data_IF_190482856714
#
_entry.id   IF_190482856714
#
_cell.length_a   1.000
_cell.length_b   1.000
_cell.length_c   1.000
_cell.angle_alpha   90.00
_cell.angle_beta   90.00
_cell.angle_gamma   90.00
#
_symmetry.space_group_name_H-M   'P 1'
#
loop_
_entity.id
_entity.type
_entity.pdbx_description
1 polymer ?
#
# COMPACT_ATOMS: atom_id res chain seq x y z
N UNK A 1 4.65 1.86 1.62
CA UNK A 1 5.37 1.98 0.07
C UNK A 1 6.62 1.21 -0.20
N UNK A 2 6.27 0.52 -1.67
CA UNK A 2 7.23 -0.43 -1.52
C UNK A 2 7.55 -0.16 -3.16
N UNK A 3 8.94 -0.47 -3.41
CA UNK A 3 9.75 -0.32 -4.84
C UNK A 3 8.72 -1.51 -5.65
N UNK A 4 8.85 -1.22 -7.04
CA UNK A 4 8.44 -2.08 -7.93
C UNK A 4 9.75 -2.31 -8.70
N UNK A 5 9.83 -3.90 -9.67
CA UNK A 5 10.76 -4.02 -10.16
C UNK A 5 11.30 -3.36 -11.53
N UNK A 6 10.63 -2.06 -12.01
CA UNK A 6 11.07 -1.31 -12.42
C UNK A 6 11.82 0.40 -11.96
N UNK A 7 11.55 0.11 -10.66
CA UNK A 7 12.31 1.08 -10.21
C UNK A 7 11.48 2.50 -9.62
N UNK A 8 10.23 2.03 -10.03
CA UNK A 8 9.05 2.84 -9.19
C UNK A 8 8.64 2.64 -8.05
N UNK A 9 8.72 3.52 -7.16
CA UNK A 9 7.80 3.38 -5.95
C UNK A 9 6.09 3.70 -6.16
N UNK A 10 5.70 2.48 -5.45
CA UNK A 10 4.22 2.61 -5.30
C UNK A 10 3.88 2.67 -3.65
N UNK A 11 2.40 3.61 -3.87
CA UNK A 11 1.63 3.57 -2.32
C UNK A 11 0.25 2.66 -2.85
N UNK A 12 0.57 1.36 -1.74
CA UNK A 12 -0.50 0.48 -1.84
C UNK A 12 -1.36 1.52 -1.28
N UNK A 13 -2.97 0.85 -1.58
CA UNK A 13 -4.09 1.58 -0.81
C UNK A 13 -4.62 0.25 -0.43
N UNK A 14 -5.80 -0.05 0.48
CA UNK A 14 -6.78 -0.77 0.28
C UNK A 14 -7.89 -0.37 0.92
N UNK A 15 -9.35 -0.51 0.39
CA UNK A 15 -10.53 -0.16 0.52
C UNK A 15 -10.21 -0.07 1.51
N UNK A 16 -10.31 -1.32 2.61
CA UNK A 16 -11.17 -1.53 3.71
C UNK A 16 -9.50 -2.37 4.74
N UNK A 17 -9.90 -2.65 6.09
CA UNK A 17 -8.62 -3.28 6.68
C UNK A 17 -8.88 -5.03 6.37
N UNK A 18 -9.83 -5.64 6.06
CA UNK A 18 -9.76 -6.99 5.75
C UNK A 18 -9.34 -7.42 4.51
N UNK A 19 -9.26 -6.68 3.20
CA UNK A 19 -8.95 -6.82 2.24
C UNK A 19 -7.12 -6.04 2.34
N UNK A 20 -6.71 -5.38 3.25
CA UNK A 20 -5.62 -5.34 3.93
C UNK A 20 -4.75 -6.24 4.49
N UNK A 21 -5.22 -7.07 5.41
CA UNK A 21 -4.59 -8.38 6.01
C UNK A 21 -4.98 -9.20 5.22
N UNK A 22 -5.61 -9.73 4.33
CA UNK A 22 -5.07 -10.72 3.14
C UNK A 22 -4.70 -10.14 1.99
N UNK A 23 -4.49 -9.24 1.64
CA UNK A 23 -3.62 -8.86 0.32
C UNK A 23 -1.98 -8.54 1.11
N UNK A 24 -2.28 -7.78 2.31
CA UNK A 24 -0.50 -7.08 2.82
C UNK A 24 0.02 -8.03 4.12
N UNK A 25 -1.03 -9.17 4.86
CA UNK A 25 -0.31 -9.48 5.71
C UNK A 25 -0.93 -8.50 6.78
N UNK A 26 -0.73 -9.11 8.31
CA UNK A 26 -1.43 -8.71 9.45
C UNK A 26 -0.09 -7.32 10.09
N UNK A 27 1.11 -7.93 10.32
CA UNK A 27 2.03 -7.16 10.95
C UNK A 27 2.68 -6.08 9.96
N UNK A 28 1.60 -5.81 8.83
CA UNK A 28 2.05 -4.49 7.90
C UNK A 28 1.73 -3.41 8.53
N UNK A 29 2.81 -2.37 9.46
CA UNK A 29 1.95 -1.10 9.34
C UNK A 29 1.46 0.15 8.61
N UNK A 30 0.15 0.18 8.85
CA UNK A 30 -1.15 1.06 8.28
C UNK A 30 -1.33 1.96 8.78
N UNK A 31 -2.23 3.15 7.89
CA UNK A 31 -2.95 4.46 8.23
C UNK A 31 -4.49 4.23 7.65
N UNK A 32 -5.34 4.40 8.17
CA UNK A 32 -6.41 5.27 7.45
C UNK A 32 -6.83 7.09 7.34
N UNK A 33 -6.87 7.26 5.80
CA UNK A 33 -7.08 8.01 5.93
C UNK A 33 -8.26 8.45 4.41
N UNK A 34 -8.92 9.59 4.51
CA UNK A 34 -10.04 9.54 3.64
C UNK A 34 -8.77 9.95 2.36
N UNK A 35 -9.68 9.24 1.12
CA UNK A 35 -9.02 9.75 -0.77
C UNK A 35 -8.73 10.92 -1.07
N UNK A 36 -9.42 12.05 -0.44
CA UNK A 36 -9.36 13.20 -0.61
C UNK A 36 -7.87 13.85 0.01
N UNK A 37 -7.50 13.40 1.26
CA UNK A 37 -5.82 13.33 1.62
C UNK A 37 -4.63 12.64 0.30
N UNK A 38 -4.99 12.11 -0.39
CA UNK A 38 -4.31 11.57 -0.75
C UNK A 38 -3.25 12.05 -1.55
N UNK A 39 -3.62 13.47 -2.11
CA UNK A 39 -2.97 14.66 -2.67
C UNK A 39 -1.98 14.89 -1.92
N UNK A 40 -2.65 15.40 -0.78
CA UNK A 40 -1.15 15.65 0.40
C UNK A 40 -0.33 14.29 0.94
N UNK A 41 -0.51 13.33 0.56
CA UNK A 41 0.40 12.52 0.80
C UNK A 41 1.54 12.28 -0.14
N UNK A 42 0.75 12.94 -1.61
CA UNK A 42 1.72 12.61 -2.21
C UNK A 42 3.06 13.60 -2.34
N UNK A 43 2.14 14.92 -1.68
CA UNK A 43 3.13 15.68 -1.63
C UNK A 43 4.39 15.74 -0.76
N UNK A 44 4.10 15.37 0.08
CA UNK A 44 4.76 14.63 1.60
C UNK A 44 5.75 13.57 1.23
N UNK A 45 4.75 12.83 0.66
CA UNK A 45 5.93 11.36 -0.06
C UNK A 45 5.47 11.17 -1.34
N UNK A 46 6.44 11.76 -2.29
CA UNK A 46 6.32 11.68 -3.58
C UNK A 46 5.91 9.67 -3.90
N UNK A 47 5.20 9.65 -4.93
CA UNK A 47 5.10 8.05 -5.34
C UNK A 47 4.43 8.22 -6.90
N UNK A 48 5.36 7.03 -7.80
CA UNK A 48 4.89 7.31 -9.40
C UNK A 48 3.42 6.41 -9.41
N UNK A 49 3.36 5.39 -8.56
CA UNK A 49 2.03 4.40 -8.61
C UNK A 49 0.84 4.52 -7.17
N UNK A 50 -0.03 3.95 -7.49
CA UNK A 50 -0.92 4.18 -7.00
C UNK A 50 -1.88 2.75 -7.30
N UNK A 51 -1.54 1.80 -6.46
CA UNK A 51 -2.38 0.38 -6.63
C UNK A 51 -3.00 0.09 -5.45
N UNK A 52 -4.22 -0.34 -5.95
CA UNK A 52 -5.40 -0.33 -4.69
C UNK A 52 -6.24 -1.97 -4.77
N UNK A 53 -6.35 -2.64 -3.48
CA UNK A 53 -6.54 -4.13 -3.26
C UNK A 53 -5.17 -4.79 -4.32
N UNK A 54 -4.60 -4.67 -4.34
CA UNK A 54 -3.58 -5.21 -5.00
C UNK A 54 -3.17 -6.85 -4.02
N UNK A 55 -3.43 -7.90 -4.42
CA UNK A 55 -2.31 -8.99 -3.64
C UNK A 55 -1.31 -9.06 -3.93
N UNK A 56 -0.40 -9.13 -2.56
CA UNK A 56 1.17 -9.42 -2.76
C UNK A 56 1.49 -10.32 -2.49
N UNK A 57 2.37 -11.50 -3.38
CA UNK A 57 2.39 -12.66 -3.49
C UNK A 57 2.77 -13.49 -1.37
N UNK A 58 2.42 -14.32 -1.27
CA UNK A 58 2.46 -14.68 0.06
C UNK A 58 3.97 -14.28 0.65
N UNK A 59 5.14 -15.17 -0.15
CA UNK A 59 6.50 -14.81 0.22
C UNK A 59 7.12 -13.40 0.69
N UNK A 60 6.23 -12.44 -0.06
CA UNK A 60 6.47 -11.30 0.30
C UNK A 60 5.91 -10.45 1.45
N UNK A 61 4.79 -10.91 1.94
CA UNK A 61 3.81 -10.43 2.85
C UNK A 61 4.12 -10.26 4.24
N UNK A 62 4.22 -9.38 5.18
CA UNK A 62 4.53 -9.50 6.39
C UNK A 62 3.84 -10.11 7.28
N UNK A 63 3.94 -11.01 8.42
CA UNK A 63 3.47 -12.07 9.54
C UNK A 63 3.02 -12.72 9.12
N UNK A 64 3.50 -13.53 8.09
CA UNK A 64 3.17 -14.81 7.31
C UNK A 64 4.25 -15.97 7.88
#
# INVERSE_FOLDING_TARGET
>A
MRQTRDGRTALLVYSDIDRLHECCGDEQAWISIATAHISQLQDAHPFQLLMLDVSIPDELRRGN
#
